data_IF_667594209567
#
_entry.id   IF_667594209567
#
_cell.length_a   1.000
_cell.length_b   1.000
_cell.length_c   1.000
_cell.angle_alpha   90.00
_cell.angle_beta   90.00
_cell.angle_gamma   90.00
#
_symmetry.space_group_name_H-M   'P 1'
#
loop_
_entity.id
_entity.type
_entity.pdbx_description
1 polymer ?
#
# COMPACT_ATOMS: atom_id res chain seq x y z
N UNK A 1 0.24 26.21 29.78
CA UNK A 1 0.65 25.36 28.85
C UNK A 1 1.09 23.92 29.95
N UNK A 2 2.35 24.23 30.30
CA UNK A 2 2.96 22.76 30.94
C UNK A 2 1.73 22.54 32.01
N UNK A 3 0.84 22.72 32.66
CA UNK A 3 -0.19 22.27 33.66
C UNK A 3 -1.48 21.62 33.06
N UNK A 4 -1.42 22.01 31.88
CA UNK A 4 -2.52 21.39 31.32
C UNK A 4 -1.84 20.50 30.60
N UNK A 5 -1.11 20.33 30.00
CA UNK A 5 -0.63 19.06 29.49
C UNK A 5 -0.54 17.91 30.27
N UNK A 6 0.25 18.48 31.59
CA UNK A 6 0.28 17.32 32.32
C UNK A 6 -1.50 16.51 32.89
N UNK A 7 -2.39 17.64 33.24
CA UNK A 7 -3.42 17.44 33.53
C UNK A 7 -4.65 16.18 32.21
N UNK A 8 -4.14 16.29 30.80
CA UNK A 8 -4.55 15.74 29.59
C UNK A 8 -3.78 14.41 29.98
N UNK A 9 -2.78 14.47 29.99
CA UNK A 9 -1.81 13.64 30.16
C UNK A 9 -1.96 12.50 30.99
N UNK A 10 -2.64 12.65 32.38
CA UNK A 10 -2.92 11.85 33.27
C UNK A 10 -4.42 10.94 33.13
N UNK A 11 -4.96 11.90 31.74
CA UNK A 11 -6.14 11.46 31.57
C UNK A 11 -6.51 10.14 30.36
N UNK A 12 -6.55 8.90 30.27
CA UNK A 12 -6.51 8.13 28.96
C UNK A 12 -7.46 7.88 28.58
N UNK A 13 -8.37 8.78 27.71
CA UNK A 13 -9.46 8.50 26.67
C UNK A 13 -10.11 9.88 26.63
N UNK A 14 -10.87 9.89 25.48
CA UNK A 14 -12.24 11.43 24.96
C UNK A 14 -12.31 12.20 26.43
N UNK A 15 -11.40 12.96 26.00
CA UNK A 15 -11.68 14.03 26.66
C UNK A 15 -12.01 15.27 25.69
N UNK A 16 -13.17 15.54 26.10
CA UNK A 16 -13.74 16.26 24.30
C UNK A 16 -13.05 17.92 23.94
N UNK A 17 -13.21 17.69 23.04
CA UNK A 17 -12.54 19.29 23.04
C UNK A 17 -12.68 20.67 23.78
N UNK A 18 -14.32 20.78 23.89
CA UNK A 18 -15.30 21.24 24.51
C UNK A 18 -14.78 21.63 26.40
N UNK A 19 -14.29 20.28 26.49
CA UNK A 19 -13.81 20.30 27.80
C UNK A 19 -12.29 21.00 27.86
N UNK A 20 -11.57 20.09 27.26
CA UNK A 20 -10.21 20.98 27.33
C UNK A 20 -10.32 22.77 26.49
N UNK A 21 -11.29 23.15 26.12
CA UNK A 21 -11.22 24.83 25.76
C UNK A 21 -11.84 25.23 27.04
N UNK A 22 -12.85 24.57 28.07
CA UNK A 22 -13.24 25.24 29.41
C UNK A 22 -12.31 24.68 30.11
N UNK A 23 -11.23 24.25 29.78
CA UNK A 23 -9.71 23.74 31.17
C UNK A 23 -8.91 24.92 30.72
N UNK A 24 -8.82 25.14 29.12
CA UNK A 24 -7.71 26.31 28.79
C UNK A 24 -8.21 27.83 29.47
N UNK A 25 -9.43 28.05 29.15
CA UNK A 25 -9.73 29.53 30.03
C UNK A 25 -10.02 29.47 31.80
N UNK A 26 -9.96 28.29 32.05
CA UNK A 26 -10.17 28.32 33.57
C UNK A 26 -8.45 28.23 33.96
N UNK A 27 -7.86 28.52 33.09
CA UNK A 27 -6.26 28.40 33.73
C UNK A 27 -5.74 29.94 33.66
N UNK A 28 -6.20 30.09 31.87
CA UNK A 28 -5.98 31.66 32.04
C UNK A 28 -7.15 32.35 31.36
N UNK A 29 -7.80 33.09 32.30
CA UNK A 29 -9.12 34.07 31.85
C UNK A 29 -9.09 34.62 30.91
N UNK A 30 -7.82 35.11 30.67
CA UNK A 30 -7.57 36.32 29.08
C UNK A 30 -7.71 35.75 27.83
N UNK A 31 -7.38 34.26 28.01
CA UNK A 31 -7.60 33.93 26.67
C UNK A 31 -8.99 33.91 25.39
N UNK A 32 -8.75 34.45 24.73
CA UNK A 32 -9.79 34.67 23.72
C UNK A 32 -10.83 33.00 23.39
N UNK A 33 -11.99 33.20 22.48
CA UNK A 33 -12.29 32.54 22.69
C UNK A 33 -11.97 31.25 21.79
N UNK A 34 -11.08 32.05 20.43
CA UNK A 34 -10.59 31.27 19.28
C UNK A 34 -9.47 30.76 19.76
N UNK A 35 -8.95 31.37 20.41
CA UNK A 35 -7.23 31.02 21.33
C UNK A 35 -6.98 29.68 22.58
N UNK A 36 -8.22 30.27 23.25
CA UNK A 36 -8.74 28.90 23.87
C UNK A 36 -8.72 27.91 23.22
N UNK A 37 -9.57 27.47 22.31
CA UNK A 37 -10.14 26.72 21.19
C UNK A 37 -8.57 26.22 19.97
N UNK A 38 -7.79 27.41 20.16
CA UNK A 38 -6.24 26.57 19.21
C UNK A 38 -5.20 26.63 20.45
N UNK A 39 -5.65 26.70 21.53
CA UNK A 39 -4.86 25.46 22.65
C UNK A 39 -5.08 24.76 23.35
N UNK A 40 -6.55 24.20 23.26
CA UNK A 40 -7.13 22.88 23.63
C UNK A 40 -6.78 21.97 22.38
N UNK A 41 -6.93 22.48 20.99
CA UNK A 41 -6.51 21.50 19.98
C UNK A 41 -5.14 21.14 20.30
N UNK A 42 -4.27 22.06 20.44
CA UNK A 42 -2.82 22.05 19.95
C UNK A 42 -2.38 21.29 21.47
N UNK A 43 -3.02 20.97 21.94
CA UNK A 43 -2.86 20.09 23.51
C UNK A 43 -3.40 18.72 22.96
N UNK A 44 -4.70 18.64 22.76
CA UNK A 44 -4.95 17.28 22.29
C UNK A 44 -4.42 16.88 21.04
N UNK A 45 -3.81 17.44 20.30
CA UNK A 45 -2.55 17.01 18.85
C UNK A 45 -1.19 16.76 19.84
N UNK A 46 -1.22 17.19 20.87
CA UNK A 46 -0.03 16.79 21.54
C UNK A 46 0.45 15.50 22.56
N UNK A 47 -1.35 15.45 22.92
CA UNK A 47 -1.12 14.32 23.76
C UNK A 47 -2.24 13.13 23.53
N UNK A 48 -2.87 13.23 22.49
CA UNK A 48 -3.60 12.09 21.42
C UNK A 48 -3.52 12.18 19.81
N UNK A 49 -2.76 12.75 19.33
CA UNK A 49 -1.97 13.15 18.30
C UNK A 49 -0.83 12.79 18.00
N UNK A 50 -0.23 13.19 16.26
CA UNK A 50 1.44 13.01 15.94
C UNK A 50 2.02 14.27 16.22
N UNK A 51 1.47 15.13 17.26
CA UNK A 51 2.12 16.63 17.66
C UNK A 51 2.12 17.43 16.06
N UNK A 52 3.34 18.19 16.33
CA UNK A 52 3.98 19.39 14.63
C UNK A 52 3.40 18.61 13.89
N UNK A 53 3.33 17.30 13.35
CA UNK A 53 2.86 16.79 12.14
C UNK A 53 1.64 16.26 11.74
N UNK A 54 0.73 16.49 12.79
CA UNK A 54 -0.94 15.99 12.80
C UNK A 54 -1.15 16.63 11.04
N UNK A 55 -1.07 17.76 11.15
CA UNK A 55 -1.70 18.94 10.13
C UNK A 55 -1.44 17.99 8.55
N UNK A 56 -0.39 18.09 8.45
CA UNK A 56 0.29 16.93 7.19
C UNK A 56 -0.36 15.89 7.56
N UNK A 57 -0.79 15.20 8.46
CA UNK A 57 -1.10 13.43 8.67
C UNK A 57 -2.58 13.53 8.18
N UNK A 58 -3.11 15.24 8.19
CA UNK A 58 -4.77 15.32 7.94
C UNK A 58 -4.83 15.77 6.48
N UNK A 59 -3.81 16.23 5.89
CA UNK A 59 -3.76 16.68 4.44
C UNK A 59 -4.01 15.73 3.39
N UNK A 60 -5.23 15.47 3.03
CA UNK A 60 -5.58 14.56 1.47
C UNK A 60 -4.73 14.24 0.67
N UNK A 61 -3.73 15.91 0.39
CA UNK A 61 -2.80 15.63 -1.03
C UNK A 61 -1.42 15.24 -0.37
N UNK A 62 -1.18 14.86 0.94
CA UNK A 62 0.27 14.51 1.57
C UNK A 62 0.34 12.98 1.25
N UNK A 63 0.83 12.51 0.47
CA UNK A 63 1.21 10.88 0.27
C UNK A 63 2.23 10.44 0.98
N UNK A 64 3.55 11.15 1.34
CA UNK A 64 4.84 10.99 2.31
C UNK A 64 4.91 12.37 3.26
N UNK A 65 5.18 11.59 4.11
CA UNK A 65 5.91 12.66 5.50
C UNK A 65 7.58 11.89 5.97
N UNK A 66 8.41 12.93 5.59
CA UNK A 66 10.05 12.46 6.17
C UNK A 66 10.72 13.40 7.09
N UNK A 67 10.87 13.20 7.91
CA UNK A 67 11.73 13.73 8.77
C UNK A 67 13.29 13.28 9.50
N UNK A 68 13.88 14.10 8.90
CA UNK A 68 15.80 13.73 8.33
C UNK A 68 16.61 14.31 10.03
N UNK A 69 15.64 14.11 11.10
CA UNK A 69 16.02 14.63 12.53
C UNK A 69 15.66 15.56 12.94
N UNK A 70 15.99 16.60 13.55
CA UNK A 70 15.24 18.19 14.48
C UNK A 70 15.21 18.87 13.16
N UNK A 71 14.78 19.73 12.68
CA UNK A 71 14.54 20.74 11.36
C UNK A 71 13.04 20.46 10.84
N UNK A 72 13.42 21.21 9.56
CA UNK A 72 12.43 21.32 8.53
C UNK A 72 11.60 19.57 7.98
N UNK A 73 10.32 19.02 8.23
CA UNK A 73 9.52 18.33 7.32
C UNK A 73 9.51 18.24 6.28
N UNK A 74 9.88 17.16 5.53
CA UNK A 74 9.82 16.87 3.98
C UNK A 74 8.41 16.03 4.22
N UNK A 75 7.74 16.40 2.85
CA UNK A 75 6.49 15.66 2.01
C UNK A 75 6.34 15.24 0.91
N UNK A 76 5.57 14.67 0.24
CA UNK A 76 5.17 14.52 -0.87
C UNK A 76 4.21 14.69 -1.25
N UNK A 77 3.77 15.01 -2.39
CA UNK A 77 2.65 15.57 -2.84
C UNK A 77 2.67 15.44 -4.64
N UNK A 78 1.51 14.11 -4.84
CA UNK A 78 1.27 14.01 -6.15
C UNK A 78 2.45 13.34 -6.79
N UNK A 79 3.30 12.96 -6.63
CA UNK A 79 4.96 12.01 -6.64
C UNK A 79 6.35 13.21 -6.42
N UNK A 80 5.77 14.14 -5.76
CA UNK A 80 6.96 15.30 -6.17
C UNK A 80 7.57 15.70 -4.46
N UNK A 81 8.58 15.65 -4.26
CA UNK A 81 9.06 16.00 -3.22
C UNK A 81 9.11 17.50 -2.95
N UNK A 82 8.69 17.88 -1.66
CA UNK A 82 8.06 19.63 -1.56
C UNK A 82 8.99 19.47 0.38
N UNK A 83 9.74 21.03 0.56
CA UNK A 83 9.39 20.89 1.97
C UNK A 83 8.44 21.73 2.49
N UNK A 84 7.66 21.45 3.56
CA UNK A 84 6.78 21.71 4.44
C UNK A 84 6.95 22.89 5.20
N UNK A 85 6.47 24.05 5.81
CA UNK A 85 5.97 24.72 6.48
C UNK A 85 6.31 24.17 7.95
N UNK A 86 6.00 23.23 7.99
CA UNK A 86 6.35 22.59 9.29
C UNK A 86 7.46 22.27 10.08
N UNK A 87 7.96 22.50 11.27
CA UNK A 87 9.76 22.37 11.78
C UNK A 87 9.23 21.41 13.19
N UNK A 88 10.07 20.26 12.94
CA UNK A 88 10.00 19.60 14.29
C UNK A 88 11.16 19.44 14.70
N UNK A 89 11.09 19.96 16.48
CA UNK A 89 12.46 20.36 17.52
C UNK A 89 12.77 18.63 18.10
N UNK A 90 14.21 18.88 18.67
CA UNK A 90 14.65 17.39 18.97
C UNK A 90 13.35 16.62 20.17
N UNK A 91 13.09 17.13 21.02
CA UNK A 91 11.81 16.70 22.10
C UNK A 91 10.57 16.19 21.12
N UNK A 92 10.43 17.32 20.58
CA UNK A 92 8.88 16.54 19.59
C UNK A 92 9.29 15.36 19.12
N UNK A 93 10.25 15.65 18.42
CA UNK A 93 10.70 14.48 17.39
C UNK A 93 10.99 12.82 18.09
N UNK A 94 11.57 12.67 18.92
CA UNK A 94 11.70 11.68 20.54
C UNK A 94 10.31 11.00 20.81
N UNK A 95 9.83 12.59 21.25
CA UNK A 95 8.32 11.97 21.46
C UNK A 95 7.21 11.50 20.36
N UNK A 96 7.92 11.83 19.10
CA UNK A 96 6.96 11.16 17.92
C UNK A 96 7.14 10.09 17.63
N UNK A 97 8.36 9.77 17.95
CA UNK A 97 9.03 8.05 17.50
C UNK A 97 8.49 7.32 18.80
N UNK A 98 8.54 7.31 20.00
CA UNK A 98 8.15 6.66 21.25
C UNK A 98 6.50 6.48 21.00
N UNK A 99 5.88 7.54 20.38
CA UNK A 99 4.16 7.46 20.00
C UNK A 99 4.38 6.06 18.88
N UNK A 100 4.89 6.26 17.73
CA UNK A 100 4.68 5.67 16.71
C UNK A 100 5.24 4.16 17.20
N UNK A 101 6.38 3.98 17.94
CA UNK A 101 6.95 2.47 17.85
C UNK A 101 5.49 2.22 19.14
N UNK A 102 5.17 2.91 20.10
CA UNK A 102 3.68 1.96 20.87
C UNK A 102 2.87 1.80 19.95
N UNK A 103 2.19 2.29 19.19
CA UNK A 103 1.39 2.21 18.40
C UNK A 103 1.50 0.62 17.18
N UNK A 104 2.84 1.32 17.09
CA UNK A 104 3.12 -0.24 16.39
C UNK A 104 3.32 -1.19 16.74
N UNK A 105 3.46 -1.58 18.27
CA UNK A 105 3.91 -2.45 19.06
C UNK A 105 5.02 -2.94 18.86
N UNK A 106 6.12 -1.95 18.13
CA UNK A 106 7.58 -2.59 18.05
C UNK A 106 8.25 -1.85 19.07
N UNK A 107 9.69 -2.17 19.08
CA UNK A 107 10.69 -1.82 19.70
C UNK A 107 11.95 -1.34 19.00
N UNK A 108 12.73 -0.12 18.86
CA UNK A 108 14.13 0.06 18.64
C UNK A 108 14.89 0.20 19.62
N UNK A 109 16.36 -0.55 19.40
CA UNK A 109 17.55 0.01 20.71
C UNK A 109 18.88 -0.19 19.82
N UNK A 110 19.93 0.00 20.44
CA UNK A 110 21.64 0.09 19.75
C UNK A 110 21.41 -1.18 19.47
N UNK A 111 21.01 -2.33 19.21
CA UNK A 111 21.59 -3.68 18.64
C UNK A 111 20.64 -3.93 17.55
N UNK A 112 19.61 -3.13 17.86
CA UNK A 112 18.54 -2.91 16.22
C UNK A 112 17.84 -1.77 16.25
N UNK A 113 18.23 -0.54 16.05
CA UNK A 113 18.38 0.56 15.51
C UNK A 113 17.49 1.19 14.52
N UNK A 114 16.59 0.14 14.28
CA UNK A 114 15.92 0.42 12.46
C UNK A 114 14.71 -0.60 13.10
N UNK A 115 13.35 -0.08 12.11
CA UNK A 115 12.19 -1.07 12.34
C UNK A 115 11.02 -0.88 11.54
N UNK A 116 10.54 -1.46 10.41
CA UNK A 116 9.71 -1.32 9.46
C UNK A 116 8.44 -1.38 10.41
N UNK A 117 7.52 -0.74 9.82
CA UNK A 117 5.91 -0.92 10.86
C UNK A 117 4.69 -0.17 10.04
N UNK A 118 3.64 -0.88 10.49
CA UNK A 118 2.42 -0.42 10.53
C UNK A 118 1.39 0.51 11.29
N UNK A 119 0.85 1.49 11.41
CA UNK A 119 0.22 2.26 12.51
C UNK A 119 -1.45 2.03 11.93
N UNK A 120 -1.96 2.28 13.14
CA UNK A 120 -3.48 1.89 12.98
C UNK A 120 -4.35 2.15 12.16
N UNK A 121 -3.87 3.05 11.34
CA UNK A 121 -4.77 3.95 10.17
C UNK A 121 -4.32 3.41 8.50
N UNK A 122 -3.33 2.26 9.10
CA UNK A 122 -2.54 1.66 7.73
C UNK A 122 -1.73 1.81 7.16
N UNK A 123 -1.02 3.04 7.67
CA UNK A 123 0.20 4.11 6.79
C UNK A 123 1.36 3.38 7.03
N UNK A 124 2.40 3.15 6.46
CA UNK A 124 3.22 2.25 6.56
C UNK A 124 4.72 3.52 7.46
N UNK A 125 5.41 2.91 8.53
CA UNK A 125 6.37 3.87 9.16
C UNK A 125 7.91 2.83 8.97
N UNK A 126 8.23 3.73 8.67
CA UNK A 126 10.10 3.09 8.56
C UNK A 126 10.56 4.32 9.37
N UNK A 127 11.26 3.81 10.92
CA UNK A 127 12.13 4.87 11.95
C UNK A 127 13.30 4.06 11.71
N UNK A 128 14.30 5.02 11.72
CA UNK A 128 15.92 4.76 11.95
C UNK A 128 16.24 5.66 13.22
N UNK A 129 16.73 4.84 14.14
CA UNK A 129 17.40 6.01 15.83
C UNK A 129 19.08 5.83 15.24
N UNK A 130 19.49 6.68 16.55
CA UNK A 130 21.22 6.29 16.78
C UNK A 130 21.74 5.04 17.47
N UNK A 131 22.63 4.13 16.96
CA UNK A 131 23.91 5.13 16.11
C UNK A 131 23.37 4.94 14.70
N UNK A 132 23.20 4.66 14.23
CA UNK A 132 22.20 4.53 12.38
C UNK A 132 22.19 5.88 11.65
N UNK A 133 21.11 6.45 12.93
CA UNK A 133 20.83 7.65 12.06
C UNK A 133 21.83 8.87 12.94
N UNK A 134 22.56 9.39 11.74
CA UNK A 134 23.58 9.85 12.62
C UNK A 134 23.08 11.78 12.89
N UNK A 135 22.23 12.15 11.87
CA UNK A 135 21.49 13.52 12.34
C UNK A 135 20.43 13.12 13.54
N UNK A 136 20.51 12.50 14.40
CA UNK A 136 19.16 12.19 15.06
C UNK A 136 17.92 11.22 14.29
N UNK A 137 17.17 10.96 15.12
CA UNK A 137 16.01 10.30 14.51
C UNK A 137 15.24 10.28 13.13
N UNK A 138 15.50 9.11 12.05
CA UNK A 138 14.79 9.57 10.67
C UNK A 138 12.94 8.84 10.94
N UNK A 139 12.45 9.41 10.14
CA UNK A 139 10.87 9.24 9.75
C UNK A 139 10.48 9.35 9.19
N UNK A 140 10.39 8.10 8.51
CA UNK A 140 9.43 8.44 6.86
C UNK A 140 7.67 7.45 6.95
N UNK A 141 6.60 8.34 7.07
CA UNK A 141 5.77 8.19 7.33
C UNK A 141 5.26 7.91 5.90
N UNK A 142 4.56 7.01 5.43
CA UNK A 142 3.95 6.71 3.45
C UNK A 142 2.35 6.49 3.51
N UNK A 143 1.91 7.20 4.00
CA UNK A 143 -0.12 7.57 3.36
C UNK A 143 -0.55 7.08 2.27
N UNK A 144 -1.21 5.87 2.63
CA UNK A 144 -2.15 5.25 1.83
C UNK A 144 -3.43 6.69 1.88
N UNK A 145 -2.69 7.25 0.84
CA UNK A 145 -4.17 8.47 0.42
C UNK A 145 -4.45 7.49 -0.81
N UNK A 146 -5.67 7.76 -0.28
CA UNK A 146 -6.70 6.38 -1.59
C UNK A 146 -7.19 7.44 -2.28
N UNK A 147 -6.47 6.96 -3.88
CA UNK A 147 -7.03 7.29 -5.12
C UNK A 147 -8.61 6.97 -5.50
N UNK A 148 -9.27 7.44 -5.37
CA UNK A 148 -10.60 6.71 -5.43
C UNK A 148 -10.75 6.72 -7.63
N UNK A 149 -10.00 5.97 -8.12
CA UNK A 149 -9.83 5.85 -9.13
C UNK A 149 -11.12 4.97 -9.98
N UNK A 150 -11.45 5.20 -11.13
CA UNK A 150 -12.47 4.26 -12.10
C UNK A 150 -11.86 3.37 -12.73
N UNK A 151 -12.45 2.35 -13.41
CA UNK A 151 -12.15 1.91 -14.68
C UNK A 151 -11.78 3.13 -16.07
N UNK A 152 -12.62 4.14 -16.20
CA UNK A 152 -12.62 4.80 -16.85
C UNK A 152 -11.50 6.26 -17.06
N UNK A 153 -10.99 6.17 -15.72
CA UNK A 153 -9.68 6.92 -15.57
C UNK A 153 -8.59 6.35 -16.29
N UNK A 154 -8.32 5.00 -16.70
CA UNK A 154 -7.38 4.07 -17.04
C UNK A 154 -7.68 3.72 -18.84
N UNK A 155 -8.35 4.16 -19.29
CA UNK A 155 -8.24 4.31 -20.98
C UNK A 155 -9.77 4.49 -21.35
N UNK A 156 -9.75 5.00 -22.47
CA UNK A 156 -11.22 5.24 -23.90
C UNK A 156 -12.02 3.57 -23.34
N UNK A 157 -13.42 4.23 -23.38
CA UNK A 157 -14.29 2.94 -23.41
C UNK A 157 -14.12 1.70 -24.00
N UNK A 158 -13.01 1.19 -25.30
CA UNK A 158 -12.86 -0.15 -25.66
C UNK A 158 -12.32 -0.89 -24.59
N UNK A 159 -11.30 -0.02 -23.85
CA UNK A 159 -10.14 -0.58 -22.68
C UNK A 159 -11.25 -0.98 -21.91
N UNK A 160 -12.22 0.05 -21.37
CA UNK A 160 -12.73 -0.36 -20.33
C UNK A 160 -13.64 -1.34 -20.78
N UNK A 161 -14.71 -1.57 -21.83
CA UNK A 161 -15.24 -2.48 -21.97
C UNK A 161 -14.36 -3.82 -22.28
N UNK A 162 -13.54 -3.98 -22.23
CA UNK A 162 -12.18 -4.96 -22.55
C UNK A 162 -11.87 -5.60 -21.28
N UNK A 163 -11.73 -4.58 -20.12
CA UNK A 163 -11.50 -4.98 -18.34
C UNK A 163 -13.00 -5.93 -18.21
N UNK A 164 -14.04 -4.92 -18.06
CA UNK A 164 -15.08 -5.06 -17.34
C UNK A 164 -15.45 -6.56 -18.29
N UNK A 165 -15.55 -6.90 -19.30
CA UNK A 165 -16.33 -8.02 -20.08
C UNK A 165 -14.80 -9.02 -19.26
N UNK A 166 -13.66 -8.86 -19.70
CA UNK A 166 -12.42 -10.22 -18.60
C UNK A 166 -12.68 -10.31 -17.34
N UNK A 167 -13.62 -9.23 -16.43
CA UNK A 167 -13.61 -9.45 -15.20
C UNK A 167 -15.61 -10.22 -15.10
N UNK A 168 -15.86 -10.11 -16.29
CA UNK A 168 -17.52 -10.50 -15.98
C UNK A 168 -17.07 -12.72 -16.58
N UNK A 169 -16.11 -12.79 -17.67
CA UNK A 169 -15.87 -14.27 -18.15
C UNK A 169 -14.65 -14.80 -17.07
N UNK A 170 -14.70 -14.56 -15.82
CA UNK A 170 -13.43 -14.71 -15.00
C UNK A 170 -12.08 -15.09 -15.44
N UNK A 171 -11.75 -14.16 -16.47
CA UNK A 171 -10.07 -13.89 -16.59
C UNK A 171 -9.28 -13.84 -15.86
N UNK A 172 -8.59 -14.85 -15.99
CA UNK A 172 -7.15 -14.64 -14.85
C UNK A 172 -6.20 -12.97 -15.74
N UNK A 173 -5.98 -12.09 -14.99
CA UNK A 173 -5.85 -10.92 -15.47
C UNK A 173 -4.48 -10.62 -14.57
N UNK A 174 -3.19 -9.86 -15.07
CA UNK A 174 -1.70 -9.90 -14.29
C UNK A 174 -1.68 -8.29 -14.96
N UNK A 175 -1.69 -7.71 -14.19
CA UNK A 175 -1.66 -5.98 -14.18
C UNK A 175 0.25 -5.78 -13.99
N UNK A 176 0.49 -5.34 -14.91
CA UNK A 176 2.51 -4.96 -14.86
C UNK A 176 1.88 -3.52 -15.11
N UNK A 177 3.89 -3.07 -14.61
CA UNK A 177 4.00 -1.49 -14.92
C UNK A 177 5.24 -1.50 -14.15
N UNK A 178 5.99 -0.69 -14.13
CA UNK A 178 7.22 0.08 -13.20
C UNK A 178 6.74 0.59 -12.09
N UNK A 179 7.61 1.20 -10.88
CA UNK A 179 7.16 1.23 -9.50
C UNK A 179 6.30 3.01 -9.86
N UNK A 180 5.16 3.10 -9.27
CA UNK A 180 4.46 4.05 -9.56
C UNK A 180 3.68 4.76 -10.54
N UNK A 181 3.61 3.62 -11.36
CA UNK A 181 2.84 3.13 -12.44
C UNK A 181 0.86 3.12 -12.56
N UNK A 182 0.75 2.71 -11.23
CA UNK A 182 -0.80 2.72 -10.64
C UNK A 182 -1.43 1.58 -10.92
N UNK A 183 -0.33 0.21 -11.15
CA UNK A 183 -0.73 -1.40 -10.89
C UNK A 183 -1.85 -1.48 -9.53
N UNK A 184 -1.33 -1.26 -8.89
CA UNK A 184 -2.45 -1.72 -7.42
C UNK A 184 -3.45 -0.55 -7.58
N UNK A 185 -3.44 0.67 -8.35
CA UNK A 185 -5.05 1.80 -8.11
C UNK A 185 -6.33 1.06 -9.05
N UNK A 186 -5.48 0.49 -10.27
CA UNK A 186 -5.85 -0.34 -11.38
C UNK A 186 -6.59 -1.71 -10.79
N UNK A 187 -5.70 -2.32 -10.08
CA UNK A 187 -6.20 -3.63 -9.69
C UNK A 187 -7.13 -3.54 -9.01
N UNK A 188 -7.33 -2.65 -7.84
CA UNK A 188 -8.56 -2.26 -6.73
C UNK A 188 -9.86 -1.67 -7.89
N UNK A 189 -10.37 -1.17 -9.01
CA UNK A 189 -10.92 -0.37 -9.71
C UNK A 189 -11.42 -2.06 -10.50
N UNK A 190 -10.65 -2.59 -11.26
CA UNK A 190 -10.62 -3.75 -11.35
C UNK A 190 -11.47 -4.87 -10.35
N UNK A 191 -10.87 -4.73 -9.59
CA UNK A 191 -11.32 -5.77 -8.54
C UNK A 191 -12.95 -5.41 -7.57
N UNK A 192 -13.08 -3.74 -7.87
CA UNK A 192 -14.82 -3.48 -7.68
C UNK A 192 -15.47 -3.76 -8.98
N UNK A 193 -15.12 -4.18 -9.59
CA UNK A 193 -16.13 -4.71 -10.62
C UNK A 193 -16.90 -6.27 -10.03
N UNK A 194 -15.52 -6.94 -9.65
CA UNK A 194 -16.02 -8.36 -9.47
C UNK A 194 -17.67 -8.34 -8.69
N UNK A 195 -18.55 -9.64 -8.74
CA UNK A 195 -19.24 -9.85 -8.21
C UNK A 195 -19.44 -10.17 -7.03
N UNK A 196 -20.53 -9.21 -6.56
CA UNK A 196 -20.19 -9.31 -4.75
C UNK A 196 -20.63 -10.61 -4.06
N UNK A 197 -21.29 -11.35 -5.01
CA UNK A 197 -21.28 -13.29 -3.93
C UNK A 197 -20.26 -13.50 -4.18
N UNK A 198 -18.97 -13.58 -5.27
CA UNK A 198 -18.00 -13.98 -5.61
C UNK A 198 -17.03 -13.95 -3.73
N UNK A 199 -16.28 -14.98 -3.37
CA UNK A 199 -15.27 -15.08 -2.24
C UNK A 199 -13.92 -14.48 -2.92
N UNK A 200 -13.56 -13.45 -2.67
CA UNK A 200 -12.25 -13.26 -3.17
C UNK A 200 -10.77 -13.51 -1.56
N UNK A 201 -9.99 -13.77 -1.84
CA UNK A 201 -9.40 -13.93 -0.98
C UNK A 201 -7.83 -12.89 -1.42
N UNK A 202 -7.72 -11.59 -0.55
CA UNK A 202 -6.64 -10.79 -1.31
C UNK A 202 -5.51 -10.99 -0.25
N UNK A 203 -4.17 -10.96 -1.20
CA UNK A 203 -2.62 -11.34 -0.14
C UNK A 203 -1.54 -10.05 -0.56
N UNK A 204 -1.27 -9.50 0.07
CA UNK A 204 -0.54 -8.56 0.08
C UNK A 204 0.90 -8.42 1.07
N UNK A 205 1.84 -7.88 0.64
CA UNK A 205 3.18 -8.00 1.57
C UNK A 205 2.56 -6.83 2.66
N UNK A 206 2.31 -6.05 2.11
CA UNK A 206 1.24 -4.47 2.70
C UNK A 206 0.07 -4.18 1.99
N UNK A 207 -1.30 -4.47 3.03
CA UNK A 207 -2.10 -4.06 2.72
C UNK A 207 -2.75 -2.94 1.97
N UNK A 208 -2.77 -2.50 1.05
CA UNK A 208 -2.90 -1.16 0.12
C UNK A 208 -4.12 -1.55 -0.95
N UNK A 209 -4.87 -3.11 -1.05
CA UNK A 209 -5.66 -3.13 -1.80
C UNK A 209 -7.54 -2.87 -0.70
N UNK A 210 -8.39 -1.75 -1.10
CA UNK A 210 -9.54 -1.69 -0.33
C UNK A 210 -10.58 -2.19 -1.22
N UNK A 211 -10.53 -3.38 -1.69
CA UNK A 211 -11.60 -4.09 -2.63
C UNK A 211 -11.95 -4.69 -1.39
N UNK A 212 -13.58 -4.05 -1.32
CA UNK A 212 -14.72 -4.19 -0.50
C UNK A 212 -16.11 -4.97 -0.97
N UNK A 213 -16.64 -6.12 -0.05
CA UNK A 213 -17.37 -6.82 -0.18
C UNK A 213 -17.99 -7.76 0.91
N UNK A 214 -18.74 -8.34 0.61
CA UNK A 214 -19.65 -9.25 2.15
C UNK A 214 -18.51 -10.70 1.63
N UNK A 215 -18.04 -11.19 1.10
CA UNK A 215 -17.14 -11.92 0.77
C UNK A 215 -15.41 -11.81 1.04
N UNK A 216 -15.39 -10.48 1.33
CA UNK A 216 -13.48 -10.60 0.92
C UNK A 216 -12.63 -10.36 2.54
N UNK A 217 -11.99 -11.85 2.15
CA UNK A 217 -10.95 -11.98 2.76
C UNK A 217 -9.84 -10.96 2.77
N UNK A 218 -8.92 -10.45 3.30
CA UNK A 218 -7.72 -10.02 3.31
C UNK A 218 -6.82 -10.50 4.03
N UNK A 219 -5.42 -11.03 3.56
CA UNK A 219 -4.28 -11.48 4.64
C UNK A 219 -3.08 -10.71 4.35
N UNK A 220 -2.69 -10.16 5.17
CA UNK A 220 -1.09 -9.85 4.79
C UNK A 220 -0.25 -10.43 5.45
N UNK A 221 1.07 -10.04 4.28
CA UNK A 221 2.57 -10.88 4.48
C UNK A 221 2.93 -10.18 6.34
N UNK A 222 3.57 -11.30 7.12
CA UNK A 222 4.58 -10.51 8.01
C UNK A 222 5.40 -10.82 8.65
N UNK A 223 6.38 -9.51 8.30
CA UNK A 223 7.54 -10.11 8.16
C UNK A 223 8.24 -10.58 9.81
N UNK A 224 9.56 -11.18 9.83
CA UNK A 224 9.85 -11.76 11.41
C UNK A 224 10.11 -10.93 12.31
N UNK A 225 9.98 -11.43 13.60
CA UNK A 225 10.34 -10.28 14.54
C UNK A 225 11.46 -10.31 14.90
N UNK A 226 11.99 -9.35 15.77
CA UNK A 226 13.20 -9.18 16.06
C UNK A 226 14.16 -10.22 16.61
N UNK A 227 13.27 -11.58 16.93
CA UNK A 227 14.08 -12.96 17.30
C UNK A 227 14.35 -13.60 15.88
N UNK A 228 13.73 -13.20 14.66
CA UNK A 228 13.79 -14.06 13.15
C UNK A 228 12.51 -14.92 13.39
N UNK A 229 11.61 -14.78 14.13
CA UNK A 229 10.47 -15.72 14.25
C UNK A 229 9.31 -15.23 13.81
N UNK A 230 8.77 -16.09 13.21
CA UNK A 230 6.98 -15.62 12.72
C UNK A 230 7.03 -14.60 11.79
N UNK A 231 7.86 -15.21 10.72
CA UNK A 231 7.55 -14.73 9.55
C UNK A 231 6.66 -15.40 8.53
N UNK A 232 6.07 -14.84 7.99
CA UNK A 232 4.84 -15.30 7.12
C UNK A 232 5.19 -14.80 5.82
N UNK A 233 5.26 -15.65 4.66
CA UNK A 233 5.96 -14.99 3.25
C UNK A 233 4.48 -15.06 2.82
N UNK A 234 4.52 -13.86 1.55
CA UNK A 234 3.14 -14.30 0.59
C UNK A 234 2.82 -15.84 -0.15
N UNK A 235 4.12 -16.70 -0.20
CA UNK A 235 3.79 -18.01 -0.06
C UNK A 235 2.95 -18.91 0.28
N UNK A 236 3.44 -18.56 2.07
CA UNK A 236 2.60 -19.28 3.22
C UNK A 236 1.33 -18.60 2.96
N UNK A 237 0.77 -16.92 2.99
CA UNK A 237 -0.68 -16.84 2.57
C UNK A 237 -0.85 -17.23 1.71
N UNK A 238 -0.59 -17.65 0.25
CA UNK A 238 -1.23 -18.25 -1.04
C UNK A 238 -1.57 -20.05 -0.58
N UNK A 239 -0.57 -20.42 -0.06
CA UNK A 239 -1.47 -21.91 0.42
C UNK A 239 -2.39 -21.98 1.16
N UNK A 240 -2.21 -21.21 2.19
CA UNK A 240 -3.38 -20.89 3.25
C UNK A 240 -4.46 -20.30 2.35
N UNK A 241 -4.71 -19.34 1.67
CA UNK A 241 -5.77 -18.62 0.61
C UNK A 241 -6.14 -20.27 -0.20
N UNK A 242 -5.57 -21.10 -0.58
CA UNK A 242 -6.52 -21.98 -1.72
C UNK A 242 -7.02 -23.09 -0.29
N UNK A 243 -6.59 -22.72 0.87
CA UNK A 243 -7.50 -23.72 1.91
C UNK A 243 -8.99 -23.38 2.08
N UNK A 244 -9.04 -21.79 1.82
CA UNK A 244 -9.87 -21.00 2.03
C UNK A 244 -11.70 -20.72 1.61
N UNK A 245 -11.45 -21.89 -0.01
CA UNK A 245 -12.48 -22.15 -0.56
C UNK A 245 -12.44 -20.46 -1.73
N UNK A 246 -11.41 -20.18 -2.11
CA UNK A 246 -11.87 -18.97 -3.02
C UNK A 246 -12.57 -18.92 -3.94
N UNK A 247 -12.96 -17.99 -4.98
CA UNK A 247 -13.67 -18.19 -6.16
C UNK A 247 -12.48 -17.03 -6.91
N UNK A 248 -12.18 -16.57 -6.57
CA UNK A 248 -11.28 -15.80 -6.99
C UNK A 248 -9.55 -15.45 -5.97
N UNK A 249 -8.61 -15.63 -6.33
CA UNK A 249 -7.59 -15.12 -6.01
C UNK A 249 -7.28 -13.58 -6.64
N UNK A 250 -6.50 -12.55 -5.15
CA UNK A 250 -6.10 -11.41 -5.13
C UNK A 250 -4.36 -11.37 -5.03
N UNK A 251 -3.45 -11.25 -5.85
CA UNK A 251 -2.46 -11.26 -5.23
C UNK A 251 -1.65 -9.56 -5.58
N UNK A 252 -1.47 -8.80 -4.18
CA UNK A 252 -1.04 -7.51 -4.69
C UNK A 252 -0.03 -7.26 -5.72
N UNK A 253 0.94 -8.26 -5.56
CA UNK A 253 1.91 -8.09 -5.78
C UNK A 253 3.37 -9.00 -6.13
N UNK A 254 3.68 -9.72 -7.16
CA UNK A 254 4.57 -11.09 -7.53
C UNK A 254 5.83 -10.85 -7.15
N UNK A 255 6.80 -11.25 -6.40
CA UNK A 255 7.74 -10.42 -6.52
C UNK A 255 8.90 -11.95 -6.03
N UNK A 256 8.64 -13.13 -5.30
CA UNK A 256 9.18 -13.97 -5.17
C UNK A 256 8.39 -15.54 -5.71
N UNK A 257 9.09 -16.56 -5.31
CA UNK A 257 8.70 -17.85 -5.54
C UNK A 257 6.70 -18.34 -5.69
N UNK A 258 6.68 -17.40 -4.80
CA UNK A 258 4.71 -17.48 -5.10
C UNK A 258 4.04 -17.10 -6.49
N UNK A 259 5.03 -16.84 -7.78
CA UNK A 259 4.81 -16.75 -8.40
C UNK A 259 4.17 -18.45 -9.10
N UNK A 260 5.09 -19.12 -9.12
CA UNK A 260 5.28 -20.43 -9.20
C UNK A 260 3.75 -20.58 -8.94
N UNK A 261 4.04 -21.11 -7.74
CA UNK A 261 2.65 -21.60 -6.85
C UNK A 261 1.15 -20.62 -7.55
N UNK A 262 0.86 -19.47 -7.65
CA UNK A 262 0.45 -18.95 -8.32
C UNK A 262 -0.34 -18.95 -9.85
N UNK A 263 0.93 -19.38 -10.60
CA UNK A 263 0.31 -19.42 -12.09
C UNK A 263 -0.14 -21.52 -11.80
N UNK A 264 0.71 -21.89 -11.07
CA UNK A 264 -0.44 -23.31 -10.75
C UNK A 264 -1.66 -23.48 -10.65
N UNK A 265 -1.82 -22.70 -9.56
CA UNK A 265 -3.32 -22.14 -8.99
C UNK A 265 -4.22 -21.88 -10.03
N UNK A 266 -3.59 -21.03 -10.77
CA UNK A 266 -4.34 -19.89 -12.21
C UNK A 266 -4.63 -21.54 -13.02
N UNK A 267 -3.95 -22.29 -13.77
CA UNK A 267 -3.75 -23.20 -14.73
C UNK A 267 -4.61 -24.49 -13.97
N UNK A 268 -5.10 -24.90 -12.63
CA UNK A 268 -5.45 -25.86 -11.87
C UNK A 268 -7.06 -25.30 -11.87
N UNK A 269 -7.58 -24.44 -12.13
CA UNK A 269 -9.09 -23.58 -11.91
C UNK A 269 -9.34 -22.36 -10.41
N UNK A 270 -8.59 -21.67 -10.59
CA UNK A 270 -8.86 -20.80 -9.80
C UNK A 270 -9.42 -19.67 -10.96
N UNK A 271 -10.03 -19.69 -11.48
CA UNK A 271 -10.43 -18.71 -12.75
C UNK A 271 -10.71 -17.18 -12.29
N UNK A 272 -10.78 -16.25 -13.09
CA UNK A 272 -10.82 -14.89 -12.03
C UNK A 272 -10.03 -14.28 -11.84
N UNK A 273 -8.84 -14.74 -11.16
CA UNK A 273 -7.51 -13.90 -10.38
C UNK A 273 -7.02 -13.08 -11.05
N UNK A 274 -6.46 -12.10 -9.56
CA UNK A 274 -5.57 -10.76 -10.37
C UNK A 274 -4.73 -10.82 -9.69
N UNK A 275 -3.58 -10.52 -9.92
CA UNK A 275 -2.19 -10.04 -9.66
C UNK A 275 -1.32 -8.82 -10.40
N UNK A 276 -0.64 -8.12 -9.28
CA UNK A 276 0.31 -7.23 -10.54
C UNK A 276 1.79 -8.00 -10.06
N UNK A 277 2.63 -7.41 -11.01
CA UNK A 277 3.93 -7.62 -11.56
C UNK A 277 4.76 -6.73 -11.93
N UNK A 278 5.98 -6.36 -11.22
CA UNK A 278 6.64 -5.50 -11.84
C UNK A 278 7.41 -5.89 -13.05
N UNK A 279 7.30 -5.71 -14.47
CA UNK A 279 7.61 -5.73 -15.52
C UNK A 279 7.91 -4.25 -16.87
N UNK A 280 8.42 -4.33 -17.31
CA UNK A 280 8.17 -3.97 -18.92
C UNK A 280 7.80 -4.30 -19.95
N UNK A 281 6.29 -4.65 -19.75
CA UNK A 281 5.82 -5.32 -20.85
C UNK A 281 5.38 -6.78 -21.01
N UNK A 282 4.41 -7.32 -21.78
CA UNK A 282 4.11 -8.92 -21.41
C UNK A 282 5.69 -9.83 -21.38
N UNK A 283 6.00 -9.75 -22.34
CA UNK A 283 7.25 -10.40 -22.87
C UNK A 283 8.30 -10.41 -21.40
N UNK A 284 8.70 -9.27 -20.55
CA UNK A 284 9.26 -9.17 -19.64
C UNK A 284 8.55 -9.41 -18.21
N UNK A 285 7.31 -9.58 -18.21
CA UNK A 285 6.80 -10.21 -17.05
C UNK A 285 7.18 -12.06 -17.20
N UNK A 286 6.53 -12.43 -18.37
CA UNK A 286 6.77 -13.99 -18.87
C UNK A 286 8.13 -14.35 -18.53
N UNK A 287 9.14 -13.59 -18.66
CA UNK A 287 10.31 -14.10 -18.38
C UNK A 287 10.57 -14.01 -17.21
N UNK A 288 10.23 -12.80 -16.30
CA UNK A 288 10.72 -12.80 -14.79
C UNK A 288 9.81 -14.03 -14.15
N UNK A 289 8.93 -14.11 -14.69
CA UNK A 289 8.04 -15.48 -14.24
C UNK A 289 8.80 -16.68 -14.30
N UNK A 290 9.41 -17.16 -15.57
CA UNK A 290 10.00 -18.00 -15.94
C UNK A 290 11.37 -18.01 -15.07
N UNK A 291 12.00 -16.83 -14.95
CA UNK A 291 13.22 -16.68 -13.86
C UNK A 291 13.45 -17.09 -12.50
N UNK A 292 12.18 -16.58 -12.09
CA UNK A 292 11.41 -17.34 -10.86
C UNK A 292 11.45 -18.89 -10.49
N UNK A 293 11.31 -19.39 -11.67
CA UNK A 293 10.69 -20.39 -11.58
C UNK A 293 11.86 -21.47 -11.97
N UNK A 294 12.88 -20.96 -12.39
CA UNK A 294 14.54 -21.60 -12.33
C UNK A 294 14.97 -21.65 -11.00
N UNK A 295 14.46 -20.61 -10.37
CA UNK A 295 15.30 -20.11 -9.07
C UNK A 295 14.63 -21.82 -7.98
N UNK A 296 13.26 -21.55 -8.14
CA UNK A 296 12.55 -22.89 -7.59
C UNK A 296 13.07 -24.24 -7.89
N UNK A 297 14.13 -24.52 -8.90
CA UNK A 297 13.94 -25.62 -9.78
C UNK A 297 12.65 -26.39 -10.59
N UNK A 298 11.98 -25.76 -10.90
CA UNK A 298 10.88 -25.98 -12.03
C UNK A 298 11.59 -25.84 -13.55
N UNK A 299 11.01 -26.53 -14.36
CA UNK A 299 11.39 -26.50 -15.81
C UNK A 299 10.78 -25.57 -16.50
N UNK A 300 11.29 -24.26 -17.49
CA UNK A 300 10.75 -23.51 -18.03
C UNK A 300 9.87 -23.60 -18.77
N UNK A 301 9.57 -24.80 -19.51
CA UNK A 301 8.65 -25.75 -20.78
C UNK A 301 7.43 -25.71 -19.74
N UNK A 302 7.41 -26.46 -18.51
CA UNK A 302 6.75 -26.59 -17.95
C UNK A 302 5.38 -25.54 -17.41
N UNK A 303 6.30 -24.71 -16.90
CA UNK A 303 6.45 -23.06 -16.28
C UNK A 303 5.72 -22.00 -17.62
N UNK A 304 6.34 -22.33 -18.63
CA UNK A 304 5.38 -21.67 -19.68
C UNK A 304 3.84 -22.02 -20.35
N UNK A 305 3.81 -23.72 -20.18
CA UNK A 305 2.42 -24.24 -20.43
C UNK A 305 1.61 -24.05 -19.35
N UNK A 306 1.78 -23.86 -18.50
CA UNK A 306 0.94 -22.90 -17.19
C UNK A 306 1.05 -22.12 -17.19
N UNK A 307 1.30 -21.46 -17.32
CA UNK A 307 1.26 -19.73 -18.25
C UNK A 307 -0.19 -19.49 -18.66
N UNK A 308 0.30 -20.14 -19.99
CA UNK A 308 -0.78 -20.09 -20.86
C UNK A 308 -1.44 -20.75 -20.62
N UNK A 309 -1.85 -21.98 -19.73
CA UNK A 309 -3.29 -22.26 -19.51
C UNK A 309 -3.75 -21.72 -18.25
N UNK A 310 -3.18 -20.95 -17.66
CA UNK A 310 -3.60 -20.44 -16.63
C UNK A 310 -3.94 -18.58 -16.60
N UNK A 311 -2.80 -18.23 -17.43
CA UNK A 311 -2.90 -16.35 -17.71
C UNK A 311 -3.87 -15.82 -18.66
N UNK A 312 -4.74 -14.97 -19.32
CA UNK A 312 -5.60 -14.95 -19.70
C UNK A 312 -5.44 -13.68 -20.65
N UNK A 313 -5.51 -13.07 -19.91
CA UNK A 313 -5.18 -11.40 -20.28
C UNK A 313 -4.05 -10.09 -19.21
N UNK A 314 -2.93 -9.80 -19.72
CA UNK A 314 -2.15 -9.03 -19.34
C UNK A 314 -2.31 -7.55 -19.53
N UNK A 315 -2.24 -6.56 -18.77
CA UNK A 315 -2.59 -4.92 -19.21
C UNK A 315 -1.61 -4.51 -18.26
N UNK A 316 -0.40 -3.41 -19.17
CA UNK A 316 0.50 -2.75 -18.82
C UNK A 316 -0.21 -1.51 -18.22
N UNK A 317 0.07 -0.83 -17.13
CA UNK A 317 -0.22 0.32 -16.89
C UNK A 317 0.96 1.17 -16.66
N UNK A 318 1.18 2.53 -17.34
CA UNK A 318 2.29 3.50 -17.11
C UNK A 318 1.44 4.44 -16.78
N UNK A 319 2.46 5.20 -16.60
CA UNK A 319 2.46 6.73 -16.20
C UNK A 319 2.98 7.87 -16.58
N UNK A 320 2.17 8.49 -17.81
CA UNK A 320 2.32 9.64 -18.46
C UNK A 320 3.13 10.85 -17.96
N UNK A 321 3.37 11.66 -19.05
CA UNK A 321 4.37 12.78 -18.12
C UNK A 321 3.45 14.09 -17.37
N UNK A 322 2.79 14.03 -17.88
CA UNK A 322 1.13 15.22 -16.93
C UNK A 322 0.62 14.44 -15.34
N UNK A 323 1.41 13.29 -15.70
CA UNK A 323 1.75 12.35 -13.93
C UNK A 323 -0.20 11.50 -14.11
N UNK A 324 -0.87 11.50 -15.30
CA UNK A 324 -1.99 10.56 -15.08
C UNK A 324 -1.56 9.33 -15.51
N UNK A 325 -2.16 8.02 -15.18
CA UNK A 325 -1.95 6.44 -15.03
C UNK A 325 -2.96 6.27 -16.49
N UNK A 326 -2.50 5.40 -17.56
CA UNK A 326 -3.23 4.98 -18.43
C UNK A 326 -2.61 3.66 -18.72
N UNK A 327 -3.64 2.54 -19.22
CA UNK A 327 -3.61 1.27 -20.02
C UNK A 327 -2.61 1.48 -21.42
N UNK A 328 -1.21 1.14 -21.31
CA UNK A 328 -0.48 1.56 -22.51
C UNK A 328 -1.03 0.08 -23.38
N UNK A 329 -0.87 -1.16 -23.18
CA UNK A 329 -1.25 -2.78 -23.88
C UNK A 329 -2.18 -3.10 -23.41
N UNK A 330 -2.90 -3.78 -24.06
CA UNK A 330 -3.76 -4.88 -23.36
C UNK A 330 -3.25 -6.20 -24.30
N UNK A 331 -2.88 -7.24 -23.94
CA UNK A 331 -2.20 -8.41 -24.24
C UNK A 331 -2.99 -9.57 -23.89
N UNK A 332 -3.40 -10.31 -25.04
CA UNK A 332 -4.60 -11.68 -24.76
C UNK A 332 -3.33 -12.86 -24.91
N UNK A 333 -3.37 -13.81 -24.04
CA UNK A 333 -2.12 -15.12 -23.78
C UNK A 333 -3.20 -16.77 -24.67
N UNK A 334 -4.78 -16.25 -24.99
CA UNK A 334 -5.32 -17.46 -25.73
C UNK A 334 -5.78 -16.99 -26.69
N UNK A 335 -5.16 -18.12 -27.71
CA UNK A 335 -5.45 -18.29 -28.90
C UNK A 335 -4.37 -18.63 -30.12
N UNK A 336 -3.17 -19.20 -29.99
CA UNK A 336 -2.28 -19.39 -30.78
C UNK A 336 -1.51 -21.01 -30.27
N UNK A 337 -0.50 -20.70 -31.18
CA UNK A 337 0.38 -22.34 -30.91
C UNK A 337 1.05 -22.19 -29.74
N UNK A 338 1.96 -23.02 -29.23
CA UNK A 338 3.20 -23.33 -27.87
C UNK A 338 4.05 -22.48 -27.96
N UNK A 339 4.33 -21.42 -28.94
CA UNK A 339 5.98 -20.49 -29.15
C UNK A 339 5.16 -19.15 -29.69
N UNK A 340 3.82 -19.10 -29.77
CA UNK A 340 3.57 -18.03 -29.96
C UNK A 340 2.95 -16.85 -28.71
N UNK A 341 3.71 -15.31 -29.17
CA UNK A 341 3.71 -14.32 -28.62
C UNK A 341 2.86 -13.83 -28.71
N UNK A 342 2.34 -12.95 -27.08
CA UNK A 342 1.12 -12.57 -26.67
C UNK A 342 0.53 -11.29 -27.32
N UNK A 343 -0.62 -11.74 -27.97
CA UNK A 343 -1.35 -10.92 -28.87
C UNK A 343 -2.37 -9.58 -28.70
N UNK A 344 -1.46 -8.23 -28.96
CA UNK A 344 -1.83 -6.93 -28.62
C UNK A 344 -3.56 -6.47 -29.36
N UNK A 345 -4.37 -7.15 -27.95
CA UNK A 345 -5.68 -6.41 -28.79
C UNK A 345 -5.51 -4.79 -28.27
N UNK A 346 -4.91 -4.33 -28.07
CA UNK A 346 -5.00 -2.44 -27.38
C UNK A 346 -3.53 -2.41 -27.27
N UNK A 347 -2.82 -1.60 -28.02
CA UNK A 347 -1.47 -1.09 -28.10
C UNK A 347 -2.04 0.97 -28.13
N UNK A 348 -1.63 1.78 -26.85
CA UNK A 348 -1.44 2.92 -27.69
C UNK A 348 0.19 3.39 -28.48
N UNK A 349 -0.60 4.09 -29.16
CA UNK A 349 0.53 4.23 -30.76
C UNK A 349 1.53 4.83 -29.76
N UNK A 350 2.72 4.12 -30.22
CA UNK A 350 4.02 5.30 -29.81
C UNK A 350 4.15 6.65 -30.62
N UNK A 351 4.16 7.79 -30.03
CA UNK A 351 4.26 9.29 -30.25
C UNK A 351 5.22 9.41 -31.27
#
# INVERSE_FOLDING_TARGET
MHRLHRQVAARPGDTALDDLVRMARRMEPGLGASEAEATARHVVTRVHGLGPIDPLMLDPSVSEVMINGPGPVMVERGGRLHESEVRIGAADLEALVDRLLTESGRRVDRRSPMVDSRLPDGSRVNIAVPPVAVGGPYVTIRRFVLVDADLADFGPPPVVECLERAVADRSNILVLGPTGSGKTTLLNAIGRRVEPACRMVVMEDAAELRISGPHVARLEAQPANMDSEGEVTMGDLLVNALRMRPDRLVVGEIRGPEAVDLIHALSTGHRGSLATIHASGPADALRRIELLAVGEGRSPEVVAAQIRAGLDLMVEVERLEDGRRRVRTLAELNGGAPDSEPENVYRVAER
#
